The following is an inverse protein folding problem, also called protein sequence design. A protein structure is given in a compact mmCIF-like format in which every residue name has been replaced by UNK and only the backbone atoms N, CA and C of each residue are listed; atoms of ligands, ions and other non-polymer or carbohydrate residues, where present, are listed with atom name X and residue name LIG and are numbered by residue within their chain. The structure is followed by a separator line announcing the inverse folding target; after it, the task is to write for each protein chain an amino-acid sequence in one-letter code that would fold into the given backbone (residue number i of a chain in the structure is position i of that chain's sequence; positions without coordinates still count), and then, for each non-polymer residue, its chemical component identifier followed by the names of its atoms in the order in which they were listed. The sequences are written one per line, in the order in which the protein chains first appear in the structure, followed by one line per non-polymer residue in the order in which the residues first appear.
data_IF_377848853652
#
_entry.id   IF_377848853652
#
_cell.length_a   1.000
_cell.length_b   1.000
_cell.length_c   1.000
_cell.angle_alpha   90.00
_cell.angle_beta   90.00
_cell.angle_gamma   90.00
#
_symmetry.space_group_name_H-M   'P 1'
#
loop_
_entity.id
_entity.type
_entity.pdbx_description
1 polymer ?
#
# COMPACT_ATOMS: atom_id res chain seq x y z
N UNK A 1 -17.70 87.52 66.65
CA UNK A 1 -18.68 88.13 67.48
C UNK A 1 -19.77 87.08 67.17
N UNK A 2 -20.11 86.56 68.70
CA UNK A 2 -21.38 86.53 68.86
C UNK A 2 -22.75 84.74 67.88
N UNK A 3 -22.48 84.32 68.74
CA UNK A 3 -23.33 82.87 68.46
C UNK A 3 -24.92 83.50 68.93
N UNK A 4 -25.14 82.48 67.90
CA UNK A 4 -27.02 81.99 68.51
C UNK A 4 -27.13 80.53 68.29
N UNK A 5 -27.47 79.98 69.47
CA UNK A 5 -28.08 78.69 70.06
C UNK A 5 -29.70 79.04 69.34
N UNK A 6 -30.06 78.88 68.95
CA UNK A 6 -31.41 78.25 68.72
C UNK A 6 -32.31 76.85 68.55
N UNK A 7 -32.86 76.13 68.68
CA UNK A 7 -33.03 74.67 69.39
C UNK A 7 -33.56 73.52 68.27
N UNK A 8 -33.26 72.64 69.24
CA UNK A 8 -33.10 71.24 69.32
C UNK A 8 -34.74 71.06 69.24
N UNK A 9 -35.40 70.30 67.96
CA UNK A 9 -36.72 69.55 67.62
C UNK A 9 -36.22 68.22 67.71
N UNK A 10 -36.41 67.31 68.22
CA UNK A 10 -36.09 65.39 68.29
C UNK A 10 -37.48 65.30 67.24
N UNK A 11 -36.38 64.74 66.39
CA UNK A 11 -37.14 63.76 65.36
C UNK A 11 -36.63 62.60 65.31
N UNK A 12 -37.80 61.37 66.04
CA UNK A 12 -36.61 59.76 66.24
C UNK A 12 -37.09 59.30 64.93
N UNK A 13 -35.90 59.55 64.22
CA UNK A 13 -36.19 58.46 62.89
C UNK A 13 -34.72 56.56 63.14
N UNK A 14 -35.57 56.18 62.95
CA UNK A 14 -35.52 54.47 63.09
C UNK A 14 -34.46 54.44 61.73
N UNK A 15 -32.69 54.67 62.46
CA UNK A 15 -32.09 54.39 61.60
C UNK A 15 -31.70 52.61 61.51
N UNK A 16 -32.02 51.94 60.54
CA UNK A 16 -31.52 50.29 60.50
C UNK A 16 -30.15 50.85 59.60
N UNK A 17 -29.15 49.82 60.15
CA UNK A 17 -28.00 49.87 59.62
C UNK A 17 -28.10 49.69 58.17
N UNK A 18 -28.18 50.02 57.41
CA UNK A 18 -27.53 49.50 56.10
C UNK A 18 -26.29 49.47 56.37
N UNK A 19 -25.33 47.80 56.15
CA UNK A 19 -24.18 47.27 56.41
C UNK A 19 -23.90 46.61 55.09
N UNK A 20 -23.16 48.03 53.90
CA UNK A 20 -22.47 47.57 53.03
C UNK A 20 -21.88 45.92 52.94
N UNK A 21 -22.19 44.99 53.17
CA UNK A 21 -21.70 43.66 52.55
C UNK A 21 -20.90 43.62 51.52
N UNK A 22 -19.17 43.78 51.95
CA UNK A 22 -17.91 44.16 50.94
C UNK A 22 -18.38 42.65 50.66
N UNK A 23 -18.59 41.85 49.81
CA UNK A 23 -18.51 40.99 48.99
C UNK A 23 -17.25 39.84 49.22
N UNK A 24 -17.07 38.98 49.32
CA UNK A 24 -15.05 38.66 49.81
C UNK A 24 -15.48 38.12 48.45
N UNK A 25 -14.22 38.77 47.93
CA UNK A 25 -13.45 38.05 46.71
C UNK A 25 -13.03 36.91 47.08
N UNK A 26 -13.81 35.90 46.53
CA UNK A 26 -13.85 34.45 46.26
C UNK A 26 -12.55 34.61 45.38
N UNK A 27 -10.95 33.87 46.24
CA UNK A 27 -9.95 33.87 45.81
C UNK A 27 -10.67 32.08 44.48
N UNK A 28 -10.87 32.93 43.18
CA UNK A 28 -11.38 31.82 42.13
C UNK A 28 -9.93 31.01 41.95
N UNK A 29 -9.87 30.00 42.58
CA UNK A 29 -8.93 28.85 42.75
C UNK A 29 -8.52 28.42 41.02
N UNK A 30 -7.74 29.12 40.40
CA UNK A 30 -7.14 28.86 39.33
C UNK A 30 -6.54 27.43 38.81
N UNK A 31 -7.59 26.47 39.05
CA UNK A 31 -7.34 25.15 38.77
C UNK A 31 -8.52 24.35 37.99
N UNK A 32 -8.56 25.10 36.51
CA UNK A 32 -9.10 24.24 35.66
C UNK A 32 -7.99 23.50 35.02
N UNK A 33 -7.03 24.25 34.61
CA UNK A 33 -5.87 23.88 33.09
C UNK A 33 -5.68 22.30 33.61
N UNK A 34 -5.40 22.12 34.35
CA UNK A 34 -4.26 20.49 34.55
C UNK A 34 -5.09 19.20 34.44
N UNK A 35 -6.49 19.36 35.03
CA UNK A 35 -7.35 17.91 34.62
C UNK A 35 -8.01 18.39 33.29
N UNK A 36 -8.40 19.23 32.68
CA UNK A 36 -8.91 19.10 31.49
C UNK A 36 -7.90 19.18 30.22
N UNK A 37 -6.57 19.55 30.44
CA UNK A 37 -5.47 19.04 30.09
C UNK A 37 -4.77 17.60 29.74
N UNK A 38 -5.20 16.89 31.23
CA UNK A 38 -4.96 15.12 31.35
C UNK A 38 -6.03 14.65 30.70
N UNK A 39 -7.38 15.25 30.71
CA UNK A 39 -8.18 14.33 29.86
C UNK A 39 -8.21 14.49 28.50
N UNK A 40 -8.13 15.63 27.79
CA UNK A 40 -7.75 15.76 26.49
C UNK A 40 -6.16 14.96 25.95
N UNK A 41 -5.60 14.24 26.71
CA UNK A 41 -4.49 13.90 26.21
C UNK A 41 -4.60 12.12 26.35
N UNK A 42 -5.17 11.76 27.45
CA UNK A 42 -5.93 10.35 27.69
C UNK A 42 -7.13 10.17 26.47
N UNK A 43 -7.98 11.22 25.88
CA UNK A 43 -8.82 10.84 25.17
C UNK A 43 -8.20 10.56 23.93
N UNK A 44 -6.87 11.77 23.44
CA UNK A 44 -6.48 11.21 21.96
C UNK A 44 -5.49 9.74 22.04
N UNK A 45 -4.89 9.71 23.50
CA UNK A 45 -4.30 8.48 23.65
C UNK A 45 -5.03 7.14 23.16
N UNK A 46 -6.13 7.01 23.94
CA UNK A 46 -6.87 6.14 23.56
C UNK A 46 -7.53 6.11 21.78
N UNK A 47 -7.68 7.15 20.98
CA UNK A 47 -8.10 6.87 20.12
C UNK A 47 -6.81 6.59 19.43
N UNK A 48 -5.92 6.93 19.59
CA UNK A 48 -4.49 6.19 18.89
C UNK A 48 -4.29 4.91 19.03
N UNK A 49 -4.83 3.88 19.93
CA UNK A 49 -4.23 2.85 20.73
C UNK A 49 -5.23 1.69 19.86
N UNK A 50 -7.17 2.47 19.93
CA UNK A 50 -7.61 2.15 19.18
C UNK A 50 -7.77 1.81 17.29
N UNK A 51 -6.82 2.89 16.93
CA UNK A 51 -6.39 3.07 15.56
C UNK A 51 -5.74 1.63 15.04
N UNK A 52 -4.78 1.68 16.12
CA UNK A 52 -3.39 0.36 15.78
C UNK A 52 -4.45 -0.60 16.22
N UNK A 53 -5.57 -1.12 17.03
CA UNK A 53 -5.85 -2.26 17.59
C UNK A 53 -5.87 -2.62 18.83
N UNK A 54 -5.04 -1.69 19.13
CA UNK A 54 -4.50 -2.16 20.39
C UNK A 54 -5.39 -1.64 21.77
N UNK A 55 -5.40 -2.36 23.06
CA UNK A 55 -5.92 -1.56 24.07
C UNK A 55 -4.84 -0.72 24.70
N UNK A 56 -5.34 0.16 25.92
CA UNK A 56 -4.87 1.75 26.28
C UNK A 56 -4.18 1.01 27.04
N UNK A 57 -3.65 -0.04 27.62
CA UNK A 57 -2.32 -0.62 28.41
C UNK A 57 -1.33 -0.71 27.55
N UNK A 58 -1.72 -1.24 26.45
CA UNK A 58 -0.50 -1.83 25.39
C UNK A 58 0.05 -0.81 24.75
N UNK A 59 -0.59 0.65 24.56
CA UNK A 59 -0.23 1.88 23.78
C UNK A 59 0.55 2.55 25.09
N UNK A 60 0.03 2.35 26.17
CA UNK A 60 0.68 3.21 27.31
C UNK A 60 2.47 2.45 27.05
N UNK A 61 2.25 0.89 27.17
CA UNK A 61 3.69 0.25 27.28
C UNK A 61 4.76 0.94 26.37
N UNK A 62 3.66 0.80 24.47
CA UNK A 62 4.63 1.08 23.65
C UNK A 62 5.42 2.42 23.93
N UNK A 63 4.51 3.51 24.36
CA UNK A 63 5.28 4.93 25.11
C UNK A 63 6.43 4.72 25.74
N UNK A 64 6.34 4.16 26.33
CA UNK A 64 7.67 3.85 27.35
C UNK A 64 8.47 3.04 26.71
N UNK A 65 8.24 1.89 26.25
CA UNK A 65 9.59 1.60 25.32
C UNK A 65 10.11 2.45 24.64
N UNK A 66 9.42 3.70 23.49
CA UNK A 66 9.92 5.09 22.96
C UNK A 66 10.32 5.43 23.68
N UNK A 67 10.54 5.91 25.51
CA UNK A 67 11.44 6.89 26.10
C UNK A 67 12.79 5.60 26.48
N UNK A 68 12.96 4.78 25.92
CA UNK A 68 14.00 3.21 26.03
C UNK A 68 15.09 3.39 24.36
N UNK A 69 15.57 2.17 24.69
CA UNK A 69 16.60 1.92 23.96
C UNK A 69 16.09 1.84 22.15
N UNK A 70 14.70 1.29 22.48
CA UNK A 70 14.49 1.05 20.88
C UNK A 70 14.23 2.33 20.42
N UNK A 71 13.44 3.33 21.29
CA UNK A 71 13.04 4.86 20.76
C UNK A 71 14.54 5.58 20.07
N UNK A 72 15.70 5.13 20.88
CA UNK A 72 16.78 6.15 20.45
C UNK A 72 17.09 5.29 19.37
N UNK A 73 17.27 3.99 18.75
CA UNK A 73 17.70 3.06 17.80
C UNK A 73 16.33 3.31 16.82
N UNK A 74 15.22 3.80 16.85
CA UNK A 74 13.99 3.70 15.88
C UNK A 74 13.12 4.82 16.26
N UNK A 75 12.97 6.08 16.28
CA UNK A 75 12.26 7.18 17.16
C UNK A 75 11.11 6.91 16.07
N UNK A 76 10.64 6.55 15.17
CA UNK A 76 9.63 6.68 14.36
C UNK A 76 9.07 5.62 14.45
N UNK A 77 9.34 4.12 14.78
CA UNK A 77 8.78 3.12 14.54
C UNK A 77 7.42 3.09 14.76
N UNK A 78 6.51 2.37 14.35
CA UNK A 78 4.98 1.94 14.73
C UNK A 78 4.21 1.18 16.01
N UNK A 79 3.64 1.34 16.47
CA UNK A 79 3.46 0.95 17.86
C UNK A 79 3.71 -0.96 17.87
N UNK A 80 2.79 -1.59 16.73
CA UNK A 80 3.12 -2.54 16.73
C UNK A 80 4.34 -3.15 16.30
N UNK A 81 4.75 -2.85 15.63
CA UNK A 81 6.75 -3.05 15.07
C UNK A 81 7.33 -3.20 16.43
N UNK A 82 7.19 -1.72 17.51
CA UNK A 82 7.73 -2.11 18.70
C UNK A 82 7.29 -2.53 19.67
N UNK A 83 6.18 -3.46 20.13
CA UNK A 83 5.60 -4.09 20.80
C UNK A 83 5.66 -5.66 20.31
N UNK A 84 5.91 -5.53 19.36
CA UNK A 84 6.36 -6.54 18.57
C UNK A 84 7.58 -7.45 18.76
N UNK A 85 8.82 -6.38 18.56
CA UNK A 85 10.19 -6.08 18.41
C UNK A 85 10.32 -6.63 19.95
N UNK A 86 10.00 -6.05 20.77
CA UNK A 86 10.24 -5.67 22.56
C UNK A 86 8.86 -7.17 23.24
N UNK A 87 8.34 -7.83 22.34
CA UNK A 87 7.64 -8.79 22.88
C UNK A 87 7.91 -9.72 23.92
N UNK A 88 7.13 -9.85 25.57
CA UNK A 88 7.48 -10.79 26.50
C UNK A 88 7.64 -11.98 26.08
N UNK A 89 6.70 -12.43 25.34
CA UNK A 89 6.69 -13.96 24.73
C UNK A 89 6.24 -14.00 23.33
N UNK A 90 6.46 -15.17 23.01
CA UNK A 90 6.03 -15.60 21.58
C UNK A 90 4.51 -15.62 21.01
N UNK A 91 3.91 -15.29 22.18
CA UNK A 91 2.58 -15.37 21.75
C UNK A 91 1.85 -13.58 21.89
N UNK A 92 2.38 -12.99 22.70
CA UNK A 92 2.70 -11.24 22.34
C UNK A 92 2.74 -11.16 21.18
N UNK A 93 4.60 -11.80 20.75
CA UNK A 93 5.02 -11.38 19.66
C UNK A 93 4.39 -11.93 18.28
N UNK A 94 3.83 -12.82 18.33
CA UNK A 94 2.51 -13.22 17.26
C UNK A 94 1.31 -12.59 16.83
N UNK A 95 0.72 -11.98 18.25
CA UNK A 95 -0.73 -11.19 18.33
C UNK A 95 -0.47 -9.73 17.45
N UNK A 96 0.91 -9.24 17.97
CA UNK A 96 1.07 -8.16 17.14
C UNK A 96 1.89 -8.26 15.39
N UNK A 97 2.39 -9.15 15.32
CA UNK A 97 2.36 -9.64 14.46
C UNK A 97 1.07 -9.71 13.01
N UNK A 98 0.17 -10.43 13.50
CA UNK A 98 -0.82 -10.82 12.95
C UNK A 98 -2.00 -9.47 13.51
N UNK A 99 -1.82 -8.48 13.82
CA UNK A 99 -2.59 -7.23 14.01
C UNK A 99 -1.82 -6.67 12.93
N UNK A 100 -0.16 -6.64 12.55
CA UNK A 100 0.42 -5.67 12.04
C UNK A 100 -0.10 -5.97 10.47
N UNK A 101 -0.23 -7.02 10.11
CA UNK A 101 -0.75 -7.90 9.11
C UNK A 101 -2.14 -7.21 8.48
N UNK A 102 -3.01 -7.06 9.56
CA UNK A 102 -4.42 -6.55 9.33
C UNK A 102 -4.49 -5.23 8.96
N UNK A 103 -3.22 -3.90 9.87
CA UNK A 103 -3.15 -3.05 9.41
C UNK A 103 -2.92 -2.76 8.10
N UNK A 104 -1.26 -3.48 7.67
CA UNK A 104 -1.51 -3.16 6.39
C UNK A 104 -1.99 -3.29 5.46
N UNK A 105 -2.99 -4.35 5.44
CA UNK A 105 -3.61 -4.88 4.35
C UNK A 105 -4.92 -3.84 4.00
N UNK A 106 -5.67 -3.53 5.32
CA UNK A 106 -6.63 -2.29 5.05
C UNK A 106 -5.42 -1.01 4.56
N UNK A 107 -4.36 -0.72 4.74
CA UNK A 107 -4.25 0.36 4.21
C UNK A 107 -3.38 0.15 3.24
N UNK A 108 -2.99 -0.93 2.35
CA UNK A 108 -2.80 -1.35 1.08
C UNK A 108 -4.54 -0.99 0.57
N UNK A 109 -5.41 -1.43 0.67
CA UNK A 109 -6.31 -1.52 0.04
C UNK A 109 -7.03 -0.37 -0.06
N UNK A 110 -6.90 0.64 0.57
CA UNK A 110 -6.94 2.37 0.53
C UNK A 110 -5.81 3.09 -0.62
N UNK A 111 -4.26 2.52 -0.58
CA UNK A 111 -3.35 2.94 -1.95
C UNK A 111 -3.98 2.30 -3.00
N UNK A 112 -4.51 1.41 -3.03
CA UNK A 112 -5.22 1.05 -3.91
C UNK A 112 -6.40 1.47 -4.81
N UNK A 113 -7.14 1.81 -3.67
CA UNK A 113 -8.20 2.49 -3.98
C UNK A 113 -7.93 4.26 -4.62
N UNK A 114 -6.81 4.68 -4.21
CA UNK A 114 -6.62 5.82 -4.80
C UNK A 114 -5.45 6.09 -5.26
N UNK A 115 -5.10 4.79 -6.05
CA UNK A 115 -4.60 4.44 -7.28
C UNK A 115 -5.10 4.56 -8.40
N UNK A 116 -6.49 4.20 -8.02
CA UNK A 116 -7.27 4.10 -9.15
C UNK A 116 -7.82 5.32 -9.66
N UNK A 117 -8.55 5.79 -8.56
CA UNK A 117 -8.31 7.06 -8.57
C UNK A 117 -7.73 8.68 -9.41
N UNK A 118 -6.21 8.13 -8.88
CA UNK A 118 -5.50 9.08 -9.29
C UNK A 118 -5.42 8.63 -11.17
N UNK A 119 -5.88 7.18 -11.10
CA UNK A 119 -5.33 6.50 -12.57
C UNK A 119 -6.20 6.99 -13.96
N UNK A 120 -7.57 7.40 -12.98
CA UNK A 120 -8.64 7.80 -13.77
C UNK A 120 -8.90 9.38 -13.83
N UNK A 121 -7.98 9.68 -12.86
CA UNK A 121 -7.86 11.18 -13.05
C UNK A 121 -6.40 11.77 -13.78
N UNK A 122 -6.01 11.08 -13.61
CA UNK A 122 -4.81 11.36 -15.33
C UNK A 122 -5.27 11.12 -16.43
N UNK A 123 -5.94 10.31 -16.17
CA UNK A 123 -6.71 9.57 -18.22
C UNK A 123 -7.09 11.41 -18.79
N UNK A 124 -8.09 11.63 -17.56
CA UNK A 124 -9.13 12.81 -17.94
C UNK A 124 -8.55 13.81 -17.95
N UNK A 125 -6.79 14.19 -17.23
CA UNK A 125 -6.07 15.36 -17.09
C UNK A 125 -4.99 15.57 -18.10
N UNK A 126 -4.70 14.37 -18.57
CA UNK A 126 -3.21 14.76 -19.54
C UNK A 126 -4.15 13.54 -20.61
N UNK A 127 -4.61 13.76 -21.60
CA UNK A 127 -4.92 12.73 -22.36
C UNK A 127 -3.75 12.37 -23.78
N UNK A 128 -3.13 11.29 -23.63
CA UNK A 128 -2.14 11.33 -24.47
C UNK A 128 -0.84 11.43 -24.00
N UNK A 129 -0.54 12.04 -22.89
CA UNK A 129 1.02 12.10 -22.52
C UNK A 129 0.91 10.45 -21.60
N UNK A 130 2.44 10.24 -21.89
CA UNK A 130 3.34 9.23 -21.79
C UNK A 130 3.39 9.04 -19.92
N UNK A 131 2.78 8.15 -19.38
CA UNK A 131 3.09 8.58 -18.17
C UNK A 131 4.83 8.38 -17.30
N UNK A 132 5.10 7.31 -17.92
CA UNK A 132 6.87 6.85 -18.05
C UNK A 132 7.17 7.45 -19.53
N UNK A 133 8.00 7.95 -19.71
CA UNK A 133 8.86 7.91 -20.61
C UNK A 133 10.30 7.11 -20.45
N UNK A 134 10.03 5.73 -20.69
CA UNK A 134 11.55 4.66 -20.44
C UNK A 134 11.92 5.34 -21.85
N UNK A 135 13.42 5.51 -22.21
CA UNK A 135 14.18 5.14 -23.16
C UNK A 135 14.43 4.16 -23.72
N UNK A 136 14.06 4.24 -24.79
CA UNK A 136 13.66 3.25 -25.99
C UNK A 136 12.75 2.17 -25.91
N UNK A 137 11.77 2.69 -26.33
CA UNK A 137 10.77 1.66 -27.28
C UNK A 137 10.78 2.97 -28.53
N UNK A 138 10.85 2.43 -30.00
CA UNK A 138 10.40 3.05 -30.84
C UNK A 138 8.94 3.11 -31.10
N UNK A 139 8.71 3.94 -31.88
CA UNK A 139 7.59 4.88 -31.83
C UNK A 139 7.15 3.89 -32.97
N UNK A 140 5.84 3.09 -32.00
CA UNK A 140 5.50 1.81 -32.96
C UNK A 140 4.82 0.76 -31.70
N UNK A 141 5.27 0.35 -30.96
CA UNK A 141 5.14 -0.87 -29.96
C UNK A 141 3.92 -0.26 -29.00
N UNK A 142 2.66 -0.71 -28.86
CA UNK A 142 2.74 -0.65 -27.77
C UNK A 142 2.68 -1.75 -26.83
N UNK A 143 3.46 -1.19 -25.85
CA UNK A 143 3.98 -1.80 -24.83
C UNK A 143 3.31 -1.52 -23.28
N UNK A 144 2.25 -1.96 -23.37
CA UNK A 144 1.39 -1.98 -22.04
C UNK A 144 2.54 -2.97 -20.87
N UNK A 145 2.50 -2.67 -19.35
CA UNK A 145 3.33 -2.78 -18.23
C UNK A 145 2.98 -4.07 -17.81
N UNK A 146 2.25 -4.73 -18.57
CA UNK A 146 1.55 -6.36 -18.31
C UNK A 146 2.26 -7.38 -18.45
N UNK A 147 2.82 -7.86 -17.60
CA UNK A 147 3.71 -9.18 -18.01
C UNK A 147 2.68 -10.36 -18.38
N UNK A 148 1.48 -9.82 -18.89
CA UNK A 148 0.14 -10.73 -18.99
C UNK A 148 -0.23 -9.81 -20.34
N UNK A 149 0.21 -8.80 -20.79
CA UNK A 149 0.07 -8.08 -21.89
C UNK A 149 1.00 -7.89 -23.04
N UNK A 150 1.09 -9.23 -24.08
CA UNK A 150 1.58 -9.72 -24.75
C UNK A 150 2.05 -8.28 -25.78
N UNK A 151 2.81 -7.93 -26.09
CA UNK A 151 3.22 -6.82 -27.40
C UNK A 151 2.57 -6.97 -28.58
N UNK A 152 1.54 -7.34 -28.49
CA UNK A 152 0.51 -7.98 -29.57
C UNK A 152 1.24 -9.42 -30.71
N UNK A 153 2.57 -9.62 -30.32
CA UNK A 153 3.49 -10.87 -30.82
C UNK A 153 2.59 -11.88 -30.28
N UNK A 154 2.96 -12.92 -31.63
CA UNK A 154 2.51 -14.37 -31.20
C UNK A 154 3.00 -15.23 -29.83
N UNK A 155 2.69 -15.65 -29.16
CA UNK A 155 3.58 -16.70 -27.94
C UNK A 155 3.03 -17.84 -28.32
N UNK A 156 3.77 -18.93 -28.40
CA UNK A 156 4.04 -19.95 -28.08
C UNK A 156 4.44 -20.52 -27.04
N UNK A 157 3.88 -21.64 -26.76
CA UNK A 157 4.17 -22.11 -25.31
C UNK A 157 4.31 -24.28 -25.75
N UNK A 158 5.72 -24.51 -25.25
CA UNK A 158 6.02 -25.77 -25.83
C UNK A 158 6.69 -26.46 -24.32
N UNK A 159 6.62 -27.82 -24.44
CA UNK A 159 7.16 -28.32 -23.35
C UNK A 159 8.52 -29.59 -23.61
N UNK A 160 9.29 -29.93 -23.37
CA UNK A 160 10.24 -31.23 -23.36
C UNK A 160 9.43 -32.47 -24.16
N UNK A 161 9.80 -33.40 -24.41
CA UNK A 161 9.32 -34.39 -24.50
C UNK A 161 7.83 -34.36 -25.90
N UNK A 162 7.95 -33.11 -26.46
CA UNK A 162 6.40 -32.72 -26.98
C UNK A 162 6.82 -33.48 -28.64
N UNK A 163 6.43 -33.97 -28.85
CA UNK A 163 6.92 -33.75 -30.76
C UNK A 163 6.28 -32.85 -31.62
N UNK A 164 5.33 -32.87 -31.62
CA UNK A 164 3.96 -31.59 -32.17
C UNK A 164 4.69 -30.03 -31.94
N UNK A 165 5.50 -30.21 -30.48
CA UNK A 165 5.87 -28.99 -30.78
C UNK A 165 6.95 -28.39 -31.60
N UNK A 166 8.11 -29.35 -31.81
CA UNK A 166 9.10 -28.86 -32.80
C UNK A 166 8.37 -28.46 -34.35
N UNK A 167 7.08 -29.50 -34.60
CA UNK A 167 6.80 -29.52 -36.18
C UNK A 167 6.34 -27.94 -36.00
N UNK A 168 5.57 -27.33 -35.01
CA UNK A 168 4.54 -25.96 -34.96
C UNK A 168 5.96 -25.14 -34.95
N UNK A 169 6.81 -24.69 -34.48
CA UNK A 169 8.07 -24.07 -34.42
C UNK A 169 8.79 -23.98 -35.40
N UNK A 170 9.14 -25.12 -36.00
CA UNK A 170 9.24 -25.01 -37.62
C UNK A 170 8.84 -24.53 -38.51
N UNK A 171 7.11 -24.66 -38.32
CA UNK A 171 5.94 -24.35 -39.28
C UNK A 171 5.69 -22.74 -39.56
N UNK A 172 5.63 -21.81 -38.14
CA UNK A 172 5.95 -20.86 -37.80
C UNK A 172 7.52 -20.05 -38.33
N UNK A 173 8.57 -20.86 -38.42
CA UNK A 173 9.33 -20.72 -38.82
C UNK A 173 9.87 -20.41 -39.95
N UNK A 174 9.15 -21.03 -40.78
CA UNK A 174 9.42 -21.19 -42.44
C UNK A 174 7.95 -19.87 -42.82
N UNK A 175 7.17 -19.71 -42.08
CA UNK A 175 6.35 -18.77 -42.98
C UNK A 175 6.44 -17.28 -42.16
N UNK A 176 7.94 -17.50 -41.78
CA UNK A 176 8.93 -16.08 -41.51
C UNK A 176 7.81 -15.45 -40.18
N UNK A 177 6.93 -15.90 -39.79
CA UNK A 177 5.97 -15.31 -38.37
C UNK A 177 7.30 -14.68 -37.30
N UNK A 178 6.85 -14.22 -36.83
CA UNK A 178 7.69 -13.51 -35.43
C UNK A 178 6.93 -13.90 -34.36
N UNK A 179 7.35 -14.83 -33.30
CA UNK A 179 6.86 -15.06 -32.15
C UNK A 179 7.97 -15.10 -30.80
N UNK A 180 7.63 -15.36 -29.47
CA UNK A 180 7.71 -15.27 -28.19
C UNK A 180 7.70 -17.11 -27.99
N UNK A 181 8.69 -17.63 -27.47
CA UNK A 181 8.60 -19.28 -27.55
C UNK A 181 8.77 -19.07 -26.15
N UNK A 182 7.69 -19.88 -25.14
CA UNK A 182 7.80 -19.83 -23.56
C UNK A 182 8.02 -21.58 -23.67
N UNK A 183 9.29 -21.69 -22.62
CA UNK A 183 9.29 -23.27 -22.63
C UNK A 183 8.30 -23.51 -21.17
N UNK A 184 7.39 -24.60 -20.95
CA UNK A 184 6.39 -24.49 -19.38
C UNK A 184 7.85 -25.89 -19.14
N UNK A 185 7.63 -25.91 -17.65
CA UNK A 185 8.43 -26.98 -17.25
C UNK A 185 10.05 -26.82 -17.24
N UNK A 186 10.57 -25.62 -18.03
CA UNK A 186 11.90 -25.41 -17.69
C UNK A 186 12.54 -25.57 -16.22
N UNK A 187 12.09 -25.07 -15.46
CA UNK A 187 12.27 -25.15 -14.25
C UNK A 187 13.67 -23.98 -13.74
N UNK A 188 13.37 -22.56 -14.94
CA UNK A 188 15.03 -21.55 -15.19
C UNK A 188 15.60 -22.19 -15.31
N UNK A 189 15.86 -23.56 -16.44
CA UNK A 189 17.39 -23.82 -16.61
C UNK A 189 17.21 -23.52 -18.36
N UNK A 190 17.87 -22.55 -18.22
CA UNK A 190 18.50 -22.05 -19.80
C UNK A 190 18.96 -23.06 -20.84
N UNK A 191 20.02 -24.26 -19.84
CA UNK A 191 20.26 -24.96 -20.81
C UNK A 191 19.26 -25.80 -21.34
N UNK A 192 18.38 -26.42 -20.71
CA UNK A 192 17.38 -27.06 -21.52
C UNK A 192 16.75 -26.33 -22.44
N UNK A 193 16.35 -24.78 -22.74
CA UNK A 193 15.84 -24.34 -23.83
C UNK A 193 16.92 -24.30 -24.57
N UNK A 194 18.13 -23.91 -24.51
CA UNK A 194 18.66 -23.85 -25.42
C UNK A 194 18.93 -25.71 -26.24
N UNK A 195 19.41 -26.49 -25.33
CA UNK A 195 19.48 -27.63 -26.62
C UNK A 195 17.87 -27.92 -26.71
N UNK A 196 16.94 -27.85 -26.33
CA UNK A 196 15.79 -28.18 -27.11
C UNK A 196 15.75 -27.49 -28.64
N UNK A 197 15.75 -25.87 -28.64
CA UNK A 197 15.80 -25.15 -29.49
C UNK A 197 16.80 -25.56 -30.63
N UNK A 198 17.66 -26.08 -30.48
CA UNK A 198 18.91 -26.39 -31.05
C UNK A 198 18.65 -28.24 -32.13
N UNK A 199 17.90 -29.02 -30.67
CA UNK A 199 16.99 -30.60 -30.94
C UNK A 199 16.03 -29.65 -32.42
N UNK A 200 15.59 -28.87 -32.05
CA UNK A 200 14.23 -28.99 -33.62
C UNK A 200 14.64 -27.34 -34.25
N UNK A 201 15.94 -27.39 -34.42
CA UNK A 201 16.25 -26.66 -35.33
C UNK A 201 15.71 -25.02 -35.47
N UNK A 202 15.28 -24.53 -33.95
CA UNK A 202 15.35 -23.08 -34.39
C UNK A 202 16.79 -22.14 -34.48
N UNK A 203 16.22 -21.07 -36.03
CA UNK A 203 17.13 -20.74 -36.31
C UNK A 203 18.04 -19.71 -35.63
N UNK A 204 19.42 -20.06 -34.82
CA UNK A 204 20.41 -18.76 -34.38
C UNK A 204 20.29 -17.71 -34.84
N UNK A 205 20.02 -17.12 -35.88
CA UNK A 205 20.42 -15.64 -36.59
C UNK A 205 18.61 -14.97 -35.99
N UNK A 206 17.49 -15.68 -36.59
CA UNK A 206 16.37 -15.36 -35.87
C UNK A 206 16.22 -15.20 -34.59
N UNK A 207 16.84 -15.96 -33.46
CA UNK A 207 17.14 -15.77 -31.91
C UNK A 207 18.12 -14.29 -31.70
N UNK A 208 18.48 -13.90 -32.29
CA UNK A 208 19.90 -13.06 -32.26
C UNK A 208 19.22 -11.84 -32.95
N UNK A 209 18.27 -11.72 -33.75
CA UNK A 209 17.72 -10.64 -34.07
C UNK A 209 16.30 -10.17 -33.47
N UNK A 210 16.09 -11.40 -32.40
CA UNK A 210 14.79 -10.92 -31.83
C UNK A 210 13.05 -11.52 -32.51
N UNK A 211 13.67 -11.66 -33.78
CA UNK A 211 12.43 -12.07 -34.35
C UNK A 211 11.54 -13.63 -33.90
N UNK A 212 12.41 -14.17 -32.91
CA UNK A 212 12.16 -15.44 -32.53
C UNK A 212 12.91 -15.14 -30.81
N UNK A 213 11.99 -15.22 -29.79
CA UNK A 213 12.94 -15.11 -28.43
C UNK A 213 12.45 -16.26 -27.78
N UNK A 214 13.47 -16.89 -26.89
CA UNK A 214 13.74 -18.17 -26.43
C UNK A 214 13.40 -17.29 -24.40
N UNK A 215 12.08 -18.02 -23.91
CA UNK A 215 11.44 -17.88 -23.03
C UNK A 215 11.37 -18.95 -21.86
N UNK A 216 11.72 -18.45 -20.44
CA UNK A 216 11.06 -19.43 -19.37
C UNK A 216 9.30 -19.46 -19.37
N UNK A 217 8.84 -20.02 -19.33
CA UNK A 217 7.18 -19.68 -18.94
C UNK A 217 6.80 -19.09 -17.34
N UNK A 218 7.53 -19.75 -16.89
CA UNK A 218 7.60 -18.83 -15.12
C UNK A 218 5.94 -19.04 -14.63
N UNK A 219 5.04 -20.26 -15.22
CA UNK A 219 3.88 -20.28 -14.70
C UNK A 219 2.86 -19.68 -15.69
N UNK A 220 3.09 -18.45 -16.92
CA UNK A 220 2.65 -18.01 -17.75
C UNK A 220 1.32 -19.04 -18.48
N UNK A 221 1.57 -19.75 -18.80
CA UNK A 221 0.62 -21.21 -19.72
C UNK A 221 -0.60 -21.14 -18.39
N UNK A 222 0.12 -21.79 -17.15
CA UNK A 222 -1.42 -22.14 -16.19
C UNK A 222 -1.86 -20.99 -16.01
N UNK A 223 -1.42 -19.82 -15.71
CA UNK A 223 -1.84 -18.34 -15.78
C UNK A 223 -2.89 -17.98 -16.62
N UNK A 224 -2.79 -17.95 -17.92
CA UNK A 224 -3.62 -18.27 -19.30
C UNK A 224 -5.31 -18.52 -18.86
N UNK A 225 -5.43 -19.72 -18.31
CA UNK A 225 -6.29 -20.55 -18.32
C UNK A 225 -7.14 -20.87 -19.31
N UNK A 226 -6.38 -20.82 -20.18
CA UNK A 226 -6.20 -21.44 -21.79
C UNK A 226 -6.93 -23.13 -21.89
N UNK A 227 -8.03 -23.60 -22.52
CA UNK A 227 -8.12 -25.17 -22.84
C UNK A 227 -6.97 -25.52 -23.51
N UNK A 228 -7.05 -26.96 -23.65
CA UNK A 228 -5.79 -27.95 -24.08
C UNK A 228 -4.45 -27.83 -24.11
N UNK A 229 -3.99 -29.16 -24.82
CA UNK A 229 -2.39 -29.39 -24.67
C UNK A 229 -1.69 -28.39 -24.95
N UNK A 230 -0.17 -28.76 -24.89
CA UNK A 230 1.00 -27.96 -25.52
C UNK A 230 1.33 -29.24 -27.08
N UNK A 231 1.74 -27.86 -27.94
CA UNK A 231 2.03 -26.56 -28.05
C UNK A 231 0.36 -25.93 -28.44
N UNK A 232 0.69 -24.73 -27.61
CA UNK A 232 -0.41 -23.51 -27.80
C UNK A 232 0.59 -22.47 -28.04
N UNK A 233 -0.26 -22.28 -29.61
CA UNK A 233 0.03 -21.01 -30.43
C UNK A 233 -1.43 -19.86 -29.93
N UNK A 234 -0.87 -18.85 -29.04
CA UNK A 234 -2.03 -17.59 -28.72
C UNK A 234 -1.51 -16.71 -29.14
N UNK A 235 -2.34 -15.27 -29.14
CA UNK A 235 -2.40 -14.02 -29.28
C UNK A 235 -3.51 -13.25 -28.52
N UNK A 236 -3.11 -11.80 -27.97
CA UNK A 236 -3.77 -11.38 -27.30
C UNK A 236 -4.79 -10.47 -28.57
N UNK A 237 -5.97 -10.72 -28.49
CA UNK A 237 -6.87 -10.12 -29.36
C UNK A 237 -8.12 -9.34 -28.34
N UNK A 238 -7.54 -7.72 -28.58
CA UNK A 238 -8.88 -6.93 -27.64
C UNK A 238 -8.52 -6.61 -26.55
N UNK A 239 -7.77 -7.32 -25.63
CA UNK A 239 -7.25 -7.08 -24.19
C UNK A 239 -7.39 -9.13 -23.91
N UNK A 240 -7.64 -9.54 -24.71
CA UNK A 240 -8.23 -11.40 -24.72
C UNK A 240 -6.96 -11.92 -25.36
N UNK A 241 -6.64 -12.89 -23.99
CA UNK A 241 -5.78 -13.96 -24.93
C UNK A 241 -6.45 -14.84 -25.31
N UNK A 242 -6.17 -15.52 -27.03
CA UNK A 242 -7.32 -16.23 -28.05
C UNK A 242 -5.46 -17.22 -28.26
N UNK A 243 -6.48 -18.77 -28.13
CA UNK A 243 -5.67 -19.72 -28.84
C UNK A 243 -5.67 -19.52 -30.16
N UNK A 244 -4.48 -19.49 -31.34
CA UNK A 244 -4.48 -19.11 -32.46
C UNK A 244 -5.31 -20.89 -33.61
N UNK A 245 -5.74 -21.15 -34.24
CA UNK A 245 -6.09 -22.33 -34.67
C UNK A 245 -4.77 -23.05 -35.48
#
# INVERSE_FOLDING_TARGET
MKHPLIPILLLAALHLPVSAQQTPQQAANVQPARTSQSQITHSQEARQAKEWGLRDDEFARYRELMEGPIGVYSPNLDPLSVLGIEARSDEERRRYAELQVQVEARRVEKLLAYQRAYDDAWQRLNPGMQRVNLPDDKPGAATSTSPLRGSGRTAVFVKDGCEACGQLVQRLQSSGTEFDLYMVGSRQDDARIRDWAKRTQVDPARVRGGSITLNHDGGRWLSLGLPGELPAVVREVNGQWQRQP
#
